data_IF_549909835289
#
_entry.id   IF_549909835289
#
_cell.length_a   1.000
_cell.length_b   1.000
_cell.length_c   1.000
_cell.angle_alpha   90.00
_cell.angle_beta   90.00
_cell.angle_gamma   90.00
#
_symmetry.space_group_name_H-M   'P 1'
#
loop_
_entity.id
_entity.type
_entity.pdbx_description
1 polymer ?
#
# COMPACT_ATOMS: atom_id res chain seq x y z
N UNK A 1 -36.81 40.51 8.65
CA UNK A 1 -36.56 38.84 8.74
C UNK A 1 -35.07 39.08 8.03
N UNK A 2 -34.32 38.72 8.70
CA UNK A 2 -32.78 38.44 8.19
C UNK A 2 -32.07 36.78 7.88
N UNK A 3 -32.54 37.21 6.14
CA UNK A 3 -31.45 36.00 5.57
C UNK A 3 -30.47 35.48 5.95
N UNK A 4 -30.40 34.18 6.74
CA UNK A 4 -29.13 33.90 7.53
C UNK A 4 -28.70 33.15 6.14
N UNK A 5 -27.96 34.21 5.82
CA UNK A 5 -26.73 33.64 4.49
C UNK A 5 -25.58 32.38 5.37
N UNK A 6 -26.12 31.33 4.95
CA UNK A 6 -25.50 30.09 5.33
C UNK A 6 -24.39 30.36 3.98
N UNK A 7 -23.34 30.76 4.37
CA UNK A 7 -22.22 30.77 3.60
C UNK A 7 -21.23 29.37 4.11
N UNK A 8 -22.00 28.29 3.18
CA UNK A 8 -20.92 27.14 2.99
C UNK A 8 -19.83 27.16 2.44
N UNK A 9 -18.89 27.28 4.13
CA UNK A 9 -17.33 27.04 3.87
C UNK A 9 -17.45 26.14 3.18
N UNK A 10 -16.99 25.89 2.45
CA UNK A 10 -16.37 24.61 1.52
C UNK A 10 -15.12 24.15 2.29
N UNK A 11 -15.16 23.52 3.41
CA UNK A 11 -14.25 23.34 3.99
C UNK A 11 -13.14 21.97 4.14
N UNK A 12 -12.65 22.39 2.63
CA UNK A 12 -11.38 21.90 2.08
C UNK A 12 -10.56 21.01 3.31
N UNK A 13 -11.14 19.90 3.39
CA UNK A 13 -10.51 19.05 4.35
C UNK A 13 -9.39 18.05 3.90
N UNK A 14 -7.98 17.91 4.32
CA UNK A 14 -6.80 17.57 4.28
C UNK A 14 -7.64 16.07 5.21
N UNK A 15 -7.45 14.78 4.15
CA UNK A 15 -8.00 13.78 4.57
C UNK A 15 -6.68 12.76 4.73
N UNK A 16 -6.10 11.67 5.53
CA UNK A 16 -5.15 10.99 5.44
C UNK A 16 -5.27 9.88 5.57
N UNK A 17 -5.16 8.96 5.10
CA UNK A 17 -5.11 7.09 5.34
C UNK A 17 -3.54 6.72 5.20
N UNK A 18 -3.29 6.24 6.57
CA UNK A 18 -2.03 5.81 7.13
C UNK A 18 -1.99 3.98 6.98
N UNK A 19 -1.58 3.99 6.24
CA UNK A 19 -1.33 2.38 5.59
C UNK A 19 -0.44 1.56 5.56
N UNK A 20 -0.23 0.98 6.62
CA UNK A 20 1.11 -0.53 6.64
C UNK A 20 1.32 -1.33 5.97
N UNK A 21 2.26 -1.47 4.55
CA UNK A 21 2.23 -2.62 4.11
C UNK A 21 3.23 -3.40 4.96
N UNK A 22 2.65 -4.87 3.95
CA UNK A 22 3.48 -6.08 4.14
C UNK A 22 3.31 -6.86 5.29
N UNK A 23 2.08 -6.11 6.21
CA UNK A 23 1.42 -7.26 7.10
C UNK A 23 1.25 -9.16 6.24
N UNK A 24 1.70 -9.28 7.46
CA UNK A 24 1.79 -11.30 7.23
C UNK A 24 3.34 -11.60 7.01
N UNK A 25 4.24 -10.71 6.72
CA UNK A 25 5.79 -11.03 6.04
C UNK A 25 6.82 -11.88 7.44
N UNK A 26 6.40 -10.75 8.35
CA UNK A 26 7.22 -11.81 9.90
C UNK A 26 6.15 -11.07 11.13
N UNK A 27 6.58 -11.98 12.10
CA UNK A 27 5.65 -11.95 12.87
C UNK A 27 6.37 -10.60 13.78
N UNK A 28 7.57 -9.89 13.69
CA UNK A 28 7.84 -8.71 13.95
C UNK A 28 7.04 -7.65 13.56
N UNK A 29 7.41 -7.60 12.11
CA UNK A 29 5.97 -6.46 11.23
C UNK A 29 4.53 -7.35 11.32
N UNK A 30 4.25 -7.90 11.90
CA UNK A 30 2.43 -8.08 12.22
C UNK A 30 2.76 -7.28 13.56
N UNK A 31 3.46 -7.52 14.44
CA UNK A 31 3.19 -6.91 15.38
C UNK A 31 3.36 -5.21 15.77
N UNK A 32 4.23 -4.76 15.00
CA UNK A 32 4.67 -3.61 15.01
C UNK A 32 3.44 -2.53 14.06
N UNK A 33 2.65 -3.51 13.13
CA UNK A 33 1.70 -3.09 12.49
C UNK A 33 0.53 -2.98 13.35
N UNK A 34 0.53 -3.78 14.16
CA UNK A 34 -0.61 -3.78 15.21
C UNK A 34 -0.38 -2.57 16.26
N UNK A 35 0.97 -2.81 16.75
CA UNK A 35 1.46 -1.65 17.60
C UNK A 35 1.09 -0.24 17.35
N UNK A 36 1.85 -0.02 16.19
CA UNK A 36 1.43 1.24 15.30
C UNK A 36 -0.14 1.60 14.97
N UNK A 37 -1.02 1.02 14.86
CA UNK A 37 -2.71 1.39 15.21
C UNK A 37 -3.11 1.32 16.51
N UNK A 38 -2.62 0.68 17.20
CA UNK A 38 -3.22 0.41 19.14
C UNK A 38 -2.74 1.97 19.74
N UNK A 39 -1.21 2.16 19.23
CA UNK A 39 -0.86 3.35 19.97
C UNK A 39 0.03 4.15 19.48
N UNK A 40 -0.08 4.43 17.97
CA UNK A 40 0.10 5.09 16.94
C UNK A 40 -0.69 6.22 16.33
N UNK A 41 -0.75 5.66 14.89
CA UNK A 41 -1.39 7.03 13.55
C UNK A 41 -1.90 5.95 12.66
N UNK A 42 -1.49 4.62 12.22
CA UNK A 42 -1.78 3.44 11.77
C UNK A 42 -3.26 2.98 11.12
N UNK A 43 -3.88 3.72 10.20
CA UNK A 43 -5.38 3.39 10.06
C UNK A 43 -5.82 2.19 9.48
N UNK A 44 -4.89 1.79 8.33
CA UNK A 44 -5.50 0.79 7.56
C UNK A 44 -3.59 -0.13 7.72
N UNK A 45 -3.89 -1.28 7.10
CA UNK A 45 -3.08 -2.01 6.75
C UNK A 45 -2.94 -3.11 5.56
N UNK A 46 -2.08 -3.24 4.69
CA UNK A 46 -2.71 -4.19 3.33
C UNK A 46 -1.87 -6.04 3.96
N UNK A 47 -2.62 -6.80 3.94
CA UNK A 47 -2.10 -7.88 4.32
C UNK A 47 -1.31 -9.06 3.43
N UNK A 48 -0.53 -9.82 2.95
CA UNK A 48 -0.14 -10.94 2.35
C UNK A 48 -0.70 -12.17 2.64
N UNK A 49 -1.71 -12.88 1.64
CA UNK A 49 -1.92 -13.99 1.39
C UNK A 49 -0.68 -15.21 1.53
N UNK A 50 -0.08 -14.71 0.91
CA UNK A 50 1.53 -15.93 0.43
C UNK A 50 2.51 -15.26 1.64
N UNK A 51 2.50 -14.43 2.43
CA UNK A 51 3.20 -13.76 3.58
C UNK A 51 3.78 -15.05 4.64
N UNK A 52 5.41 -15.51 4.97
CA UNK A 52 5.24 -16.22 5.93
C UNK A 52 4.38 -16.46 7.67
N UNK A 53 4.40 -15.56 7.82
CA UNK A 53 3.62 -15.34 8.91
C UNK A 53 1.98 -14.81 9.10
N UNK A 54 1.32 -15.30 8.41
CA UNK A 54 -0.03 -15.14 7.86
C UNK A 54 -0.94 -15.16 8.98
N UNK A 55 -0.36 -16.70 9.38
CA UNK A 55 -1.52 -17.21 10.62
C UNK A 55 -1.52 -16.30 11.63
N UNK A 56 -0.10 -15.82 12.07
CA UNK A 56 0.28 -15.05 12.94
C UNK A 56 -0.67 -13.42 12.68
N UNK A 57 -0.59 -13.24 11.44
CA UNK A 57 -1.18 -11.89 11.00
C UNK A 57 -2.82 -11.89 11.04
N UNK A 58 -3.27 -12.93 10.61
CA UNK A 58 -4.53 -13.08 10.91
C UNK A 58 -5.22 -13.01 12.76
N UNK A 59 -4.28 -14.15 13.62
CA UNK A 59 -4.46 -14.04 14.56
C UNK A 59 -4.25 -12.42 15.41
N UNK A 60 -3.64 -11.73 14.93
CA UNK A 60 -3.47 -10.11 15.25
C UNK A 60 -4.90 -9.47 15.10
N UNK A 61 -5.02 -9.31 13.22
CA UNK A 61 -6.09 -8.91 12.78
C UNK A 61 -7.24 -9.33 13.68
N UNK A 62 -7.39 -9.97 14.16
CA UNK A 62 -8.99 -10.30 15.19
C UNK A 62 -8.53 -9.82 16.50
N UNK A 63 -7.89 -9.25 17.38
CA UNK A 63 -7.67 -8.00 17.96
C UNK A 63 -7.72 -6.55 17.63
N UNK A 64 -7.32 -6.40 16.88
CA UNK A 64 -7.25 -5.05 16.00
C UNK A 64 -7.94 -4.54 14.85
N UNK A 65 -9.51 -5.18 15.51
CA UNK A 65 -10.99 -5.02 14.78
C UNK A 65 -11.35 -3.09 13.88
N UNK A 66 -10.62 -2.81 14.10
CA UNK A 66 -10.68 -1.11 13.87
C UNK A 66 -9.75 -0.85 12.40
N UNK A 67 -8.66 -1.90 12.52
CA UNK A 67 -7.42 -1.45 11.78
C UNK A 67 -8.66 -2.16 10.45
N UNK A 68 -8.57 -1.15 9.35
CA UNK A 68 -8.67 -1.28 7.87
C UNK A 68 -8.08 -2.30 7.13
N UNK A 69 -8.29 -3.25 6.48
CA UNK A 69 -7.12 -4.42 6.36
C UNK A 69 -7.83 -4.37 4.37
N UNK A 70 -6.96 -4.55 4.07
CA UNK A 70 -6.45 -4.45 2.37
C UNK A 70 -5.60 -6.07 2.19
N UNK A 71 -5.81 -6.48 0.88
CA UNK A 71 -5.13 -6.92 0.23
C UNK A 71 -3.72 -6.62 -0.41
N UNK A 72 -2.50 -7.35 -0.14
CA UNK A 72 -1.14 -6.48 -0.51
C UNK A 72 -0.93 -7.93 -1.05
N UNK A 73 -1.62 -7.62 -2.73
CA UNK A 73 -1.46 -8.91 -3.56
C UNK A 73 0.38 -8.90 -4.01
N UNK A 74 0.29 -10.14 -3.63
CA UNK A 74 2.53 -10.31 -4.32
C UNK A 74 2.22 -11.29 -5.28
N UNK A 75 2.65 -10.50 -6.49
CA UNK A 75 3.21 -11.07 -7.80
C UNK A 75 4.83 -10.75 -8.31
N UNK A 76 5.52 -10.75 -7.45
CA UNK A 76 6.75 -10.44 -7.47
C UNK A 76 7.44 -11.05 -6.38
N UNK A 77 8.66 -11.54 -5.87
CA UNK A 77 9.31 -11.47 -5.09
C UNK A 77 8.47 -12.47 -3.87
N UNK A 78 7.97 -13.85 -4.28
CA UNK A 78 6.85 -14.38 -3.79
C UNK A 78 6.48 -16.01 -3.56
N UNK A 79 5.72 -16.63 -3.38
CA UNK A 79 5.23 -17.55 -3.93
C UNK A 79 3.66 -17.25 -4.50
N UNK A 80 3.24 -18.14 -5.06
CA UNK A 80 1.90 -17.93 -5.76
C UNK A 80 1.23 -18.77 -4.58
N UNK A 81 -0.53 -18.45 -4.37
CA UNK A 81 -1.13 -19.25 -3.37
C UNK A 81 -2.04 -20.23 -4.18
N UNK A 82 -1.63 -19.90 -5.72
CA UNK A 82 -2.60 -21.05 -6.85
C UNK A 82 -1.20 -22.37 -6.98
N UNK A 83 -1.23 -23.37 -7.50
CA UNK A 83 -0.60 -23.81 -8.23
C UNK A 83 0.29 -23.55 -9.25
N UNK A 84 1.38 -23.81 -9.16
CA UNK A 84 2.16 -22.82 -10.16
C UNK A 84 2.03 -23.11 -11.76
N UNK A 85 1.30 -24.73 -11.48
CA UNK A 85 0.47 -25.11 -13.26
C UNK A 85 -0.53 -23.88 -13.35
N UNK A 86 -0.99 -23.38 -12.28
CA UNK A 86 -2.28 -22.57 -12.58
C UNK A 86 -1.72 -20.99 -13.34
N UNK A 87 -0.22 -20.92 -13.14
CA UNK A 87 0.26 -19.43 -13.37
C UNK A 87 1.44 -19.67 -13.95
N UNK A 88 1.68 -20.26 -15.21
CA UNK A 88 2.98 -21.23 -15.84
C UNK A 88 3.39 -19.46 -15.99
N UNK A 89 2.92 -18.69 -16.94
CA UNK A 89 3.39 -16.91 -17.06
C UNK A 89 3.60 -15.69 -16.19
N UNK A 90 2.80 -15.91 -15.16
CA UNK A 90 4.01 -15.52 -13.95
C UNK A 90 4.57 -15.89 -13.75
N UNK A 91 5.06 -17.27 -12.65
CA UNK A 91 6.10 -17.89 -12.24
C UNK A 91 7.29 -18.00 -13.06
N UNK A 92 8.24 -18.09 -12.28
CA UNK A 92 9.67 -17.75 -12.63
C UNK A 92 9.74 -19.42 -13.19
N UNK A 93 10.16 -19.39 -14.56
CA UNK A 93 10.02 -20.91 -15.15
C UNK A 93 11.32 -21.10 -14.50
N UNK A 94 11.94 -20.59 -13.97
CA UNK A 94 13.65 -21.00 -13.78
C UNK A 94 13.38 -21.74 -12.52
N UNK A 95 12.93 -21.33 -11.13
CA UNK A 95 12.69 -21.72 -10.12
C UNK A 95 11.61 -23.04 -10.21
N UNK A 96 12.68 -24.06 -9.38
CA UNK A 96 12.06 -25.38 -9.05
C UNK A 96 10.91 -25.24 -7.98
N UNK A 97 10.80 -24.41 -7.60
CA UNK A 97 9.18 -24.22 -6.57
C UNK A 97 8.35 -23.64 -7.06
N UNK A 98 8.06 -23.18 -7.79
CA UNK A 98 7.24 -22.44 -8.70
C UNK A 98 6.87 -20.75 -8.56
N UNK A 99 8.25 -20.11 -7.41
CA UNK A 99 8.40 -18.78 -7.13
C UNK A 99 7.67 -17.84 -8.50
N UNK A 100 7.68 -16.30 -8.17
CA UNK A 100 7.59 -15.77 -8.94
C UNK A 100 8.54 -14.86 -8.73
N UNK A 101 8.94 -14.14 -10.65
CA UNK A 101 10.21 -13.71 -10.32
C UNK A 101 10.62 -13.06 -9.17
N UNK A 102 11.85 -12.63 -9.12
CA UNK A 102 12.20 -11.77 -7.67
C UNK A 102 12.57 -10.20 -7.86
N UNK A 103 12.90 -9.87 -9.57
CA UNK A 103 13.56 -8.69 -9.80
C UNK A 103 11.83 -8.06 -10.40
N UNK A 104 11.89 -7.16 -9.80
CA UNK A 104 11.03 -6.13 -10.16
C UNK A 104 11.07 -6.10 -11.77
N UNK A 105 12.17 -5.40 -12.36
CA UNK A 105 12.61 -5.29 -13.46
C UNK A 105 12.57 -6.42 -14.77
N UNK A 106 12.76 -7.59 -14.09
CA UNK A 106 12.33 -8.66 -14.83
C UNK A 106 10.69 -9.04 -15.11
N UNK A 107 9.97 -9.24 -14.09
CA UNK A 107 8.68 -8.88 -13.89
C UNK A 107 8.13 -7.51 -14.66
N UNK A 108 8.21 -6.27 -14.75
CA UNK A 108 7.78 -5.49 -15.74
C UNK A 108 8.43 -5.48 -17.01
N UNK A 109 9.65 -5.84 -17.49
CA UNK A 109 9.64 -5.80 -18.74
C UNK A 109 8.75 -7.32 -19.39
N UNK A 110 8.42 -8.10 -18.68
CA UNK A 110 7.66 -9.63 -19.04
C UNK A 110 6.48 -9.20 -19.41
N UNK A 111 5.85 -8.16 -17.91
CA UNK A 111 4.33 -7.50 -18.16
C UNK A 111 4.26 -6.47 -19.13
N UNK A 112 4.92 -5.64 -19.37
CA UNK A 112 4.82 -5.10 -20.99
C UNK A 112 5.15 -5.24 -21.61
N UNK A 113 6.07 -6.41 -22.21
CA UNK A 113 5.83 -7.07 -23.65
C UNK A 113 4.88 -7.91 -23.76
N UNK A 114 3.96 -8.50 -22.79
CA UNK A 114 3.04 -9.26 -22.68
C UNK A 114 3.47 -10.74 -22.70
N UNK A 115 4.05 -10.73 -22.01
CA UNK A 115 5.21 -12.10 -21.90
C UNK A 115 4.34 -12.72 -20.06
N UNK A 116 3.06 -12.33 -19.69
CA UNK A 116 2.40 -12.55 -18.36
C UNK A 116 1.42 -12.35 -18.56
N UNK A 117 0.22 -13.54 -18.89
CA UNK A 117 -1.36 -13.48 -19.18
C UNK A 117 -2.20 -13.09 -18.10
N UNK A 118 -2.56 -12.23 -18.10
CA UNK A 118 -3.75 -11.42 -17.79
C UNK A 118 -5.07 -12.04 -16.84
N UNK A 119 -5.19 -13.11 -17.19
CA UNK A 119 -5.87 -14.23 -16.71
C UNK A 119 -5.13 -15.02 -15.91
N UNK A 120 -3.46 -14.99 -15.82
CA UNK A 120 -2.84 -15.56 -14.10
C UNK A 120 -2.74 -14.37 -13.29
N UNK A 121 -2.54 -13.31 -13.76
CA UNK A 121 -2.80 -11.88 -13.05
C UNK A 121 -3.99 -12.23 -12.11
N UNK A 122 -5.41 -12.14 -12.67
CA UNK A 122 -6.58 -11.66 -12.32
C UNK A 122 -6.85 -13.35 -11.51
N UNK A 123 -6.69 -14.31 -11.59
CA UNK A 123 -6.89 -15.88 -11.03
C UNK A 123 -6.13 -15.67 -9.58
N UNK A 124 -4.80 -15.24 -9.73
CA UNK A 124 -3.73 -14.87 -8.40
C UNK A 124 -4.56 -14.27 -7.72
N UNK A 125 -4.50 -13.20 -8.29
CA UNK A 125 -4.91 -12.19 -7.26
C UNK A 125 -6.34 -12.47 -6.53
N UNK A 126 -7.53 -13.04 -7.42
CA UNK A 126 -8.71 -13.18 -6.65
C UNK A 126 -8.52 -14.38 -5.76
N UNK A 127 -7.26 -15.51 -6.05
CA UNK A 127 -7.16 -16.80 -4.67
C UNK A 127 -6.51 -15.84 -3.02
N UNK A 128 -5.70 -14.57 -4.22
CA UNK A 128 -5.12 -13.53 -2.73
C UNK A 128 -6.13 -13.60 -2.00
N UNK A 129 -6.91 -12.18 -2.46
CA UNK A 129 -7.83 -12.12 -1.99
C UNK A 129 -9.67 -12.83 -0.80
N UNK A 130 -9.48 -14.26 -1.87
CA UNK A 130 -10.29 -15.32 -1.06
C UNK A 130 -10.10 -15.87 -0.36
N UNK A 131 -8.76 -16.26 -0.26
CA UNK A 131 -7.99 -16.11 0.88
C UNK A 131 -8.10 -15.30 2.27
N UNK A 132 -8.08 -14.53 2.20
CA UNK A 132 -8.00 -13.36 3.36
C UNK A 132 -9.12 -13.44 3.90
N UNK A 133 -10.48 -13.52 3.10
CA UNK A 133 -11.92 -13.48 2.98
C UNK A 133 -12.24 -14.92 3.71
N UNK A 134 -11.55 -15.49 3.59
CA UNK A 134 -11.81 -17.37 4.18
C UNK A 134 -10.81 -17.28 5.40
N UNK A 135 -9.86 -16.61 5.92
CA UNK A 135 -9.89 -16.48 6.94
C UNK A 135 -10.63 -15.76 8.13
N UNK A 136 -11.65 -14.87 7.31
CA UNK A 136 -12.50 -13.92 7.84
C UNK A 136 -11.98 -12.54 8.15
N UNK A 137 -11.22 -11.91 7.18
CA UNK A 137 -10.80 -10.58 6.78
C UNK A 137 -11.67 -10.05 5.80
N UNK A 138 -12.51 -8.78 6.07
CA UNK A 138 -13.12 -7.97 5.40
C UNK A 138 -12.62 -7.01 4.82
N UNK A 139 -11.94 -7.25 3.37
CA UNK A 139 -11.06 -6.78 2.52
C UNK A 139 -11.63 -5.66 2.35
N UNK A 140 -11.29 -4.66 3.04
CA UNK A 140 -11.73 -2.89 2.42
C UNK A 140 -11.37 -2.66 1.00
N UNK A 141 -9.89 -2.65 0.98
CA UNK A 141 -9.10 -2.59 -0.27
C UNK A 141 -7.54 -2.93 -0.55
N UNK A 142 -6.91 -2.66 -1.79
CA UNK A 142 -6.10 -3.47 -2.41
C UNK A 142 -5.12 -2.75 -2.88
N UNK A 143 -3.82 -3.77 -2.65
CA UNK A 143 -2.54 -2.49 -3.70
C UNK A 143 -1.22 -4.27 -4.09
N UNK A 144 -0.29 -3.79 -4.46
CA UNK A 144 0.18 -4.83 -4.48
C UNK A 144 1.75 -4.28 -3.97
N UNK A 145 2.33 -5.79 -3.87
CA UNK A 145 3.74 -5.60 -3.28
C UNK A 145 4.65 -5.05 -4.36
N UNK A 146 5.88 -4.04 -3.91
CA UNK A 146 6.30 -3.59 -4.70
C UNK A 146 5.59 -2.50 -6.00
N UNK A 147 4.25 -2.30 -5.77
CA UNK A 147 4.14 -1.43 -6.43
C UNK A 147 3.41 -2.06 -8.05
N UNK A 148 3.70 -3.58 -7.88
CA UNK A 148 3.56 -3.64 -9.74
C UNK A 148 2.06 -3.46 -10.17
N UNK A 149 1.01 -2.66 -9.18
CA UNK A 149 -0.18 -2.47 -10.31
C UNK A 149 -0.28 -0.54 -11.10
N UNK A 150 1.13 -0.06 -11.17
CA UNK A 150 1.16 0.82 -11.17
C UNK A 150 0.99 0.79 -13.05
N UNK A 151 1.44 -0.88 -13.78
CA UNK A 151 1.60 -1.31 -15.16
C UNK A 151 -0.05 -1.48 -15.12
N UNK A 152 -0.55 -0.78 -16.41
CA UNK A 152 -1.77 -1.14 -16.80
C UNK A 152 -1.96 -2.35 -17.34
N UNK A 153 -1.01 -3.32 -17.55
CA UNK A 153 -1.30 -4.71 -18.24
C UNK A 153 -1.74 -5.77 -16.42
N UNK A 154 -1.31 -5.17 -15.45
CA UNK A 154 -1.37 -5.84 -14.39
C UNK A 154 -2.36 -4.83 -13.38
N UNK A 155 -2.61 -3.62 -14.18
CA UNK A 155 -3.70 -3.17 -13.42
C UNK A 155 -5.16 -3.91 -14.02
N UNK A 156 -5.21 -3.67 -14.94
CA UNK A 156 -6.80 -4.06 -15.43
C UNK A 156 -7.01 -5.78 -14.72
N UNK A 157 -6.58 -6.97 -15.01
CA UNK A 157 -6.73 -8.02 -14.39
C UNK A 157 -6.98 -8.07 -13.06
N UNK A 158 -6.45 -7.15 -12.27
CA UNK A 158 -6.40 -7.02 -10.50
C UNK A 158 -7.34 -6.24 -10.30
N UNK A 159 -8.03 -5.38 -11.33
CA UNK A 159 -9.48 -4.64 -10.67
C UNK A 159 -10.99 -5.75 -10.92
N UNK A 160 -10.75 -6.32 -12.24
CA UNK A 160 -11.59 -7.61 -12.35
C UNK A 160 -11.53 -8.33 -11.22
N UNK A 161 -10.47 -8.79 -10.63
CA UNK A 161 -10.59 -9.56 -9.74
C UNK A 161 -10.30 -9.09 -8.34
N UNK A 162 -10.42 -8.04 -8.08
CA UNK A 162 -11.22 -6.79 -6.80
C UNK A 162 -12.94 -6.94 -7.26
N UNK A 163 -13.47 -6.37 -8.23
CA UNK A 163 -15.05 -6.39 -8.64
C UNK A 163 -15.19 -8.26 -7.93
N UNK A 164 -14.42 -8.92 -8.99
CA UNK A 164 -15.16 -10.44 -8.31
C UNK A 164 -15.00 -10.90 -7.01
N UNK A 165 -14.31 -10.46 -6.26
CA UNK A 165 -13.74 -11.00 -4.81
C UNK A 165 -14.93 -9.49 -3.68
N UNK A 166 -15.56 -8.75 -4.64
CA UNK A 166 -16.26 -7.25 -3.84
C UNK A 166 -15.45 -6.51 -2.99
N UNK A 167 -14.18 -6.28 -3.46
CA UNK A 167 -13.53 -5.50 -2.85
C UNK A 167 -13.47 -3.71 -3.51
N UNK A 168 -14.05 -3.09 -2.81
CA UNK A 168 -14.06 -1.44 -3.26
C UNK A 168 -13.58 -0.78 -3.77
N UNK A 169 -12.08 -0.42 -3.10
CA UNK A 169 -11.41 0.13 -3.38
C UNK A 169 -10.01 -0.07 -3.64
N UNK A 170 -9.25 0.23 -4.36
CA UNK A 170 -7.43 0.21 -4.71
C UNK A 170 -6.57 1.47 -4.23
N UNK A 171 -5.39 1.24 -3.94
CA UNK A 171 -4.43 2.50 -3.97
C UNK A 171 -4.47 2.88 -5.20
N UNK A 172 -4.00 4.32 -4.77
CA UNK A 172 -3.42 4.69 -6.03
C UNK A 172 -1.79 4.97 -6.14
N UNK A 173 -1.32 4.89 -6.90
CA UNK A 173 0.04 4.72 -6.52
C UNK A 173 0.95 5.84 -6.69
N UNK A 174 0.38 6.51 -7.21
CA UNK A 174 0.92 8.21 -7.78
C UNK A 174 0.38 9.41 -7.25
N UNK A 175 1.80 9.57 -6.29
CA UNK A 175 1.64 11.17 -5.99
C UNK A 175 2.50 11.85 -5.84
N UNK A 176 2.49 13.39 -5.66
CA UNK A 176 3.19 14.23 -5.64
C UNK A 176 4.24 14.33 -4.26
N UNK A 177 5.21 14.97 -4.37
CA UNK A 177 6.20 15.10 -3.37
C UNK A 177 6.64 16.25 -3.82
N UNK A 178 6.13 17.23 -2.71
CA UNK A 178 6.96 18.66 -2.62
C UNK A 178 7.93 18.89 -3.14
N UNK A 179 8.79 19.55 -4.15
CA UNK A 179 10.09 20.29 -4.32
C UNK A 179 11.04 20.14 -3.31
N UNK A 180 10.29 21.05 -2.09
CA UNK A 180 11.03 21.37 -1.12
C UNK A 180 11.35 20.20 0.07
N UNK A 181 10.94 19.51 -0.37
CA UNK A 181 11.54 18.30 -0.01
C UNK A 181 12.74 17.29 -0.14
N UNK A 182 12.91 17.17 -1.64
CA UNK A 182 14.01 16.86 -2.14
C UNK A 182 14.93 18.28 -2.33
N UNK A 183 15.39 19.50 -1.92
CA UNK A 183 16.03 20.50 -1.57
C UNK A 183 16.73 19.53 -0.79
N UNK A 184 15.85 19.70 0.71
CA UNK A 184 16.30 18.88 1.56
C UNK A 184 16.95 18.05 1.76
N UNK A 185 16.58 16.90 0.67
CA UNK A 185 16.80 15.46 0.84
C UNK A 185 17.07 15.07 -0.78
N UNK A 186 18.91 15.25 -0.87
CA UNK A 186 19.38 14.99 -2.24
C UNK A 186 19.46 13.23 -2.73
N UNK A 187 19.19 12.62 -1.49
CA UNK A 187 19.46 10.88 -2.21
C UNK A 187 17.71 10.77 -2.32
N UNK A 188 16.80 11.45 -2.38
CA UNK A 188 15.62 10.60 -2.86
C UNK A 188 15.56 11.02 -4.50
N UNK A 189 16.53 11.68 -4.77
CA UNK A 189 16.37 12.55 -6.57
C UNK A 189 16.25 11.40 -7.44
N UNK A 190 17.03 10.49 -6.82
CA UNK A 190 17.22 9.17 -7.96
C UNK A 190 15.58 8.64 -7.71
N UNK A 191 15.02 8.20 -6.75
CA UNK A 191 13.83 7.82 -6.80
C UNK A 191 12.68 8.64 -7.35
N UNK A 192 12.65 9.93 -7.42
CA UNK A 192 11.60 11.16 -7.48
C UNK A 192 11.76 10.82 -9.28
N UNK A 193 13.12 11.18 -9.75
CA UNK A 193 13.09 10.85 -11.08
C UNK A 193 12.03 9.50 -11.45
N UNK A 194 11.96 8.27 -11.14
CA UNK A 194 11.65 7.48 -11.67
C UNK A 194 10.27 7.69 -11.01
N UNK A 195 9.64 7.81 -10.32
CA UNK A 195 8.07 8.43 -9.77
C UNK A 195 7.92 8.99 -11.04
N UNK A 196 8.34 10.33 -11.09
CA UNK A 196 7.97 11.36 -12.05
C UNK A 196 7.94 10.48 -13.26
N UNK A 197 8.66 9.88 -14.31
CA UNK A 197 8.69 9.21 -15.08
C UNK A 197 7.34 8.73 -15.27
N UNK A 198 6.90 7.69 -14.10
CA UNK A 198 5.55 6.87 -14.08
C UNK A 198 3.94 8.02 -13.67
N UNK A 199 4.65 8.98 -13.76
CA UNK A 199 3.25 9.91 -13.30
C UNK A 199 2.01 10.23 -14.41
N UNK A 200 2.87 9.66 -15.84
CA UNK A 200 1.93 9.90 -16.83
C UNK A 200 0.92 9.21 -17.11
N UNK A 201 1.07 7.84 -16.33
CA UNK A 201 0.31 6.92 -16.16
C UNK A 201 -0.81 7.54 -15.14
N UNK A 202 -0.67 8.28 -14.67
CA UNK A 202 -1.57 8.35 -13.41
C UNK A 202 -3.41 8.73 -13.57
N UNK A 203 -3.54 9.14 -15.03
CA UNK A 203 -4.40 9.43 -15.31
C UNK A 203 -5.46 8.45 -16.29
N UNK A 204 -4.10 7.59 -16.78
CA UNK A 204 -4.88 6.64 -17.26
C UNK A 204 -5.54 4.84 -16.34
N UNK A 205 -4.43 5.32 -15.21
CA UNK A 205 -4.84 4.78 -13.66
C UNK A 205 -6.28 5.26 -13.41
N UNK A 206 -6.56 6.22 -12.94
CA UNK A 206 -7.58 6.85 -12.18
C UNK A 206 -8.97 6.39 -13.16
N UNK A 207 -8.61 6.53 -14.60
CA UNK A 207 -9.44 6.46 -15.75
C UNK A 207 -10.24 4.50 -15.38
N UNK A 208 -9.12 4.05 -16.01
CA UNK A 208 -9.04 2.37 -15.57
C UNK A 208 -9.68 2.35 -14.04
N UNK A 209 -9.76 2.47 -13.12
CA UNK A 209 -10.35 2.31 -11.66
C UNK A 209 -12.04 2.56 -11.58
N UNK A 210 -12.51 4.15 -12.52
CA UNK A 210 -13.12 4.20 -12.44
C UNK A 210 -14.50 3.94 -13.13
N UNK A 211 -13.77 2.95 -13.87
CA UNK A 211 -14.63 2.61 -15.33
C UNK A 211 -14.77 1.02 -14.51
N UNK A 212 -13.35 0.58 -13.70
CA UNK A 212 -13.98 -0.56 -12.73
C UNK A 212 -14.89 -0.03 -11.81
N UNK A 213 -15.72 1.20 -11.77
CA UNK A 213 -16.50 0.92 -10.04
C UNK A 213 -15.96 0.93 -8.96
N UNK A 214 -14.33 1.40 -8.79
CA UNK A 214 -13.74 1.48 -7.64
C UNK A 214 -13.63 2.35 -7.08
N UNK A 215 -13.46 2.79 -6.16
CA UNK A 215 -13.14 3.85 -5.26
C UNK A 215 -11.30 3.83 -5.03
N UNK A 216 -10.82 5.14 -4.83
CA UNK A 216 -8.99 5.48 -4.73
C UNK A 216 -9.08 6.92 -4.21
N UNK A 217 -8.07 6.72 -3.34
CA UNK A 217 -7.46 8.16 -3.00
C UNK A 217 -6.82 8.92 -4.04
N UNK A 218 -6.75 10.43 -3.72
CA UNK A 218 -6.12 11.49 -4.86
C UNK A 218 -4.96 10.76 -5.29
N UNK A 219 -4.42 10.40 -4.20
CA UNK A 219 -3.16 9.71 -4.72
C UNK A 219 -2.01 9.42 -3.57
N UNK A 220 -1.10 8.96 -3.15
CA UNK A 220 -0.15 8.75 -2.41
C UNK A 220 0.91 9.44 -2.06
N UNK A 221 1.46 9.99 -0.89
CA UNK A 221 2.99 10.70 -0.22
C UNK A 221 3.57 9.28 0.38
N UNK A 222 4.42 9.50 0.31
CA UNK A 222 5.69 8.73 1.22
C UNK A 222 6.43 7.10 0.14
N UNK A 223 5.80 7.13 -0.76
CA UNK A 223 6.67 6.29 -1.52
C UNK A 223 7.73 6.50 -2.30
N UNK A 224 8.13 7.71 -2.26
CA UNK A 224 9.55 8.25 -2.83
C UNK A 224 10.15 7.64 -1.70
N UNK A 225 9.70 8.51 -0.15
CA UNK A 225 10.26 8.05 1.09
C UNK A 225 10.58 6.64 1.61
N UNK A 226 10.31 6.22 1.16
CA UNK A 226 10.17 4.49 1.33
C UNK A 226 11.57 3.79 1.62
N UNK A 227 11.63 3.89 2.86
CA UNK A 227 12.98 3.13 3.65
C UNK A 227 13.86 4.60 4.26
N UNK A 228 13.41 5.67 3.79
CA UNK A 228 13.95 7.06 4.61
C UNK A 228 12.55 8.08 5.25
N UNK A 229 11.44 7.56 6.00
CA UNK A 229 10.57 7.98 6.49
C UNK A 229 11.33 8.27 7.56
N UNK A 230 11.24 9.42 8.21
CA UNK A 230 12.10 10.18 9.13
C UNK A 230 10.66 11.24 9.67
N UNK A 231 11.24 11.46 11.39
CA UNK A 231 10.02 12.84 11.53
C UNK A 231 10.28 14.16 10.92
N UNK A 232 11.80 14.47 10.18
CA UNK A 232 11.70 15.47 9.66
C UNK A 232 10.72 15.33 8.06
N UNK A 233 10.67 14.38 7.19
CA UNK A 233 10.24 14.27 6.45
C UNK A 233 8.96 13.87 6.40
N UNK A 234 8.38 12.90 7.28
CA UNK A 234 7.05 13.10 7.57
C UNK A 234 6.37 14.52 8.18
N UNK A 235 6.65 15.39 9.00
CA UNK A 235 6.75 16.32 9.09
C UNK A 235 6.57 17.64 7.56
N UNK A 236 7.64 17.38 6.91
CA UNK A 236 7.44 17.94 5.66
C UNK A 236 6.28 17.76 4.92
N UNK A 237 5.80 15.99 4.80
CA UNK A 237 4.60 15.45 4.10
C UNK A 237 3.41 16.37 4.41
N UNK A 238 3.32 16.11 6.21
CA UNK A 238 1.92 16.59 6.64
C UNK A 238 1.74 18.18 5.90
N UNK A 239 2.67 19.34 6.49
CA UNK A 239 2.45 20.38 5.88
C UNK A 239 2.58 20.94 4.21
N UNK A 240 2.92 19.48 3.60
CA UNK A 240 2.05 20.21 2.23
C UNK A 240 1.69 18.80 1.58
N UNK A 241 0.51 18.90 2.48
CA UNK A 241 -0.38 17.63 2.11
C UNK A 241 -1.26 18.45 1.34
N UNK A 242 -1.90 17.82 0.46
CA UNK A 242 -2.79 19.11 -0.36
C UNK A 242 -4.30 18.41 -0.22
N UNK A 243 -5.26 19.21 -0.33
CA UNK A 243 -6.77 19.15 0.25
C UNK A 243 -7.19 17.65 -1.00
N UNK A 244 -8.22 17.14 -0.28
CA UNK A 244 -8.42 15.54 -0.28
C UNK A 244 -8.30 14.62 0.25
N UNK A 245 -8.05 13.65 -0.23
CA UNK A 245 -8.08 12.08 0.35
C UNK A 245 -6.74 11.64 -0.20
N UNK A 246 -5.22 11.24 1.01
CA UNK A 246 -4.35 11.46 0.56
C UNK A 246 -3.70 9.62 1.05
N UNK A 247 -3.18 9.23 1.17
CA UNK A 247 -2.66 7.68 1.41
C UNK A 247 -0.60 7.89 1.72
N UNK A 248 -0.56 7.58 3.35
CA UNK A 248 1.01 7.40 3.52
C UNK A 248 1.45 6.07 3.62
N UNK A 249 2.05 5.81 2.83
CA UNK A 249 2.48 4.53 2.53
C UNK A 249 3.48 4.09 3.69
N UNK A 250 3.92 3.02 4.92
CA UNK A 250 4.61 3.07 5.44
C UNK A 250 5.03 1.37 5.54
N UNK A 251 6.36 1.28 6.35
CA UNK A 251 6.70 -0.07 6.48
C UNK A 251 7.22 -0.47 7.72
N UNK A 252 6.45 -0.08 9.14
CA UNK A 252 6.68 -0.37 10.29
C UNK A 252 7.13 -1.76 10.85
N UNK A 253 7.95 -2.24 11.52
CA UNK A 253 8.41 -3.55 11.61
C UNK A 253 9.35 -3.31 12.63
N UNK A 254 9.78 -5.03 13.29
CA UNK A 254 10.82 -4.87 14.31
C UNK A 254 11.98 -5.72 13.55
N UNK A 255 13.30 -5.02 13.61
CA UNK A 255 14.59 -5.73 12.95
C UNK A 255 14.91 -6.96 13.69
N UNK A 256 14.03 -8.09 13.49
CA UNK A 256 14.67 -9.13 14.08
C UNK A 256 15.01 -10.18 13.42
N UNK A 257 15.57 -11.37 13.68
CA UNK A 257 15.70 -12.72 13.48
C UNK A 257 15.40 -12.97 12.18
N UNK A 258 13.80 -13.06 12.00
CA UNK A 258 12.67 -13.51 10.80
C UNK A 258 12.89 -12.51 9.96
N UNK A 259 13.42 -11.30 10.39
CA UNK A 259 13.29 -10.30 8.98
C UNK A 259 14.70 -10.25 8.80
N UNK A 260 15.90 -11.16 8.93
CA UNK A 260 16.93 -11.07 8.47
C UNK A 260 16.75 -12.03 7.57
N UNK A 261 16.40 -12.99 7.86
CA UNK A 261 15.96 -14.11 6.62
C UNK A 261 15.25 -14.05 5.24
N UNK A 262 14.66 -12.68 5.39
CA UNK A 262 13.87 -12.05 4.04
C UNK A 262 14.72 -11.21 3.40
N UNK A 263 14.22 -11.43 1.60
CA UNK A 263 15.25 -10.33 1.01
C UNK A 263 14.37 -9.12 0.69
N UNK A 264 14.78 -8.20 1.77
CA UNK A 264 14.61 -6.82 1.69
C UNK A 264 15.50 -5.96 1.53
N UNK A 265 15.52 -4.85 1.63
CA UNK A 265 16.17 -3.54 1.58
C UNK A 265 15.50 -2.35 3.07
N UNK A 266 14.87 -2.91 3.61
CA UNK A 266 13.62 -2.25 4.84
C UNK A 266 13.68 -3.25 5.82
N UNK A 267 14.98 -2.83 6.79
CA UNK A 267 15.33 -3.26 7.89
C UNK A 267 15.35 -2.45 9.26
N UNK A 268 16.10 -1.54 9.31
CA UNK A 268 16.57 -0.58 10.27
C UNK A 268 15.63 0.32 10.34
N UNK A 269 15.30 1.16 8.99
CA UNK A 269 14.08 1.81 8.86
C UNK A 269 13.01 1.53 9.00
N UNK A 270 12.55 0.19 9.45
CA UNK A 270 11.30 -0.16 9.93
C UNK A 270 10.83 0.06 11.23
N UNK A 271 11.85 0.26 12.23
CA UNK A 271 12.27 0.83 13.71
C UNK A 271 12.02 1.95 13.31
N UNK A 272 12.69 2.66 12.71
CA UNK A 272 12.44 3.91 12.64
C UNK A 272 11.10 4.53 12.23
N UNK A 273 10.51 3.76 11.19
CA UNK A 273 8.75 3.86 10.68
C UNK A 273 8.48 3.78 12.25
N UNK A 274 8.17 2.80 12.77
CA UNK A 274 7.60 2.24 13.94
C UNK A 274 7.65 3.15 15.13
N UNK A 275 8.76 3.75 15.56
CA UNK A 275 8.78 4.88 16.33
C UNK A 275 8.19 5.99 15.83
N UNK A 276 8.53 6.26 14.71
CA UNK A 276 8.04 7.63 14.36
C UNK A 276 6.31 7.74 14.04
N UNK A 277 5.85 6.26 14.25
CA UNK A 277 3.98 6.12 14.14
C UNK A 277 3.46 6.48 15.12
N UNK A 278 4.37 5.59 16.22
CA UNK A 278 3.59 5.55 18.04
C UNK A 278 4.16 6.77 18.15
N UNK A 279 5.26 7.73 17.95
CA UNK A 279 5.52 9.04 18.66
C UNK A 279 4.11 9.97 18.84
N UNK A 280 3.73 10.65 20.39
CA UNK A 280 2.69 11.40 20.76
C UNK A 280 3.17 12.46 19.76
N UNK A 281 3.86 13.02 19.35
CA UNK A 281 4.73 13.98 18.26
C UNK A 281 3.98 13.86 17.09
N UNK A 282 3.80 13.03 16.36
CA UNK A 282 3.12 12.59 14.96
C UNK A 282 1.70 12.60 15.10
N UNK A 283 0.86 12.49 16.41
CA UNK A 283 -0.12 12.34 16.38
C UNK A 283 -0.38 13.93 16.75
N UNK A 284 0.05 14.62 17.13
CA UNK A 284 0.06 15.93 17.69
C UNK A 284 0.20 17.10 16.14
N UNK A 285 1.28 16.60 15.71
CA UNK A 285 1.52 17.04 14.36
C UNK A 285 0.23 17.30 13.61
N UNK A 286 -0.62 15.98 13.26
CA UNK A 286 -1.56 15.90 12.36
C UNK A 286 -2.78 16.59 13.26
N UNK A 287 -2.88 16.72 14.27
CA UNK A 287 -3.84 17.52 14.79
C UNK A 287 -4.26 18.88 14.67
N UNK A 288 -2.43 19.77 15.15
CA UNK A 288 -2.26 20.66 14.71
C UNK A 288 -2.19 21.21 13.09
N UNK A 289 -2.00 20.36 12.56
CA UNK A 289 -2.18 20.78 10.89
C UNK A 289 -3.94 20.73 10.31
N UNK A 290 -4.52 20.29 11.41
CA UNK A 290 -5.73 19.97 11.00
C UNK A 290 -6.36 18.51 10.10
N UNK A 291 -5.41 18.01 10.18
CA UNK A 291 -5.27 16.20 9.25
C UNK A 291 -6.17 15.60 9.71
N UNK A 292 -7.04 15.06 8.79
CA UNK A 292 -7.87 14.22 9.48
C UNK A 292 -7.78 12.79 9.31
N UNK A 293 -7.54 12.19 10.34
CA UNK A 293 -6.81 10.88 9.81
C UNK A 293 -8.13 9.78 9.56
N UNK A 294 -8.27 9.02 8.58
CA UNK A 294 -9.33 7.79 7.97
C UNK A 294 -8.38 6.53 7.59
N UNK A 295 -9.65 5.71 7.74
CA UNK A 295 -9.31 4.37 6.92
C UNK A 295 -9.29 4.54 5.78
N UNK A 296 -9.12 3.32 5.07
CA UNK A 296 -9.88 2.55 3.40
C UNK A 296 -11.79 2.28 3.41
N UNK A 297 -11.74 1.99 4.55
CA UNK A 297 -13.57 1.97 5.20
C UNK A 297 -14.19 3.12 4.74
N UNK A 298 -13.42 4.15 4.89
CA UNK A 298 -14.26 5.57 5.32
C UNK A 298 -14.32 6.11 3.64
N UNK A 299 -13.33 5.47 2.61
CA UNK A 299 -13.53 5.79 1.28
C UNK A 299 -15.29 5.53 0.87
N UNK A 300 -15.97 4.41 1.32
CA UNK A 300 -17.19 4.08 0.57
C UNK A 300 -18.07 5.29 1.19
#
# INVERSE_FOLDING_TARGET
MPICCCLLLDCRVRRLIVNADDFGLTRGVNRAIVEAHDHGVVTSATLMANGRAFEDAIQRAKSAARLSLGCHVVLVDGLPVLDAGKTPTLSNQKARDGRFDESLNRFALRAVSGRIHADEIEAEAAAQIRKLQAAGIAVSHLDTHKHTHIFPQVLRPLLRAARACGVTAVRNPFGRLHLSILVKRPSLWKQYTKVMALSRLGTSFRRSVADAGLLTPDGTVGIVATGALDGRLFGSIVDSLPEGTWELVCHPGYNDAELANIRTRLRGSREVELQLLTSPESRELLARSGVQLISYRDLA
#
